data_IF_139650260417
#
_entry.id   IF_139650260417
#
_cell.length_a   1.000
_cell.length_b   1.000
_cell.length_c   1.000
_cell.angle_alpha   90.00
_cell.angle_beta   90.00
_cell.angle_gamma   90.00
#
_symmetry.space_group_name_H-M   'P 1'
#
loop_
_entity.id
_entity.type
_entity.pdbx_description
1 polymer ?
#
# COMPACT_ATOMS: atom_id res chain seq x y z
N UNK A 1 -4.81 21.60 8.79
CA UNK A 1 -5.20 20.46 8.29
C UNK A 1 -5.39 19.32 9.08
N UNK A 2 -7.04 19.58 8.86
CA UNK A 2 -8.06 17.87 9.50
C UNK A 2 -7.54 17.01 9.26
N UNK A 3 -7.06 15.80 9.21
CA UNK A 3 -6.53 14.69 9.24
C UNK A 3 -7.49 13.70 9.04
N UNK A 4 -8.51 13.56 10.53
CA UNK A 4 -9.24 12.39 10.56
C UNK A 4 -9.75 12.80 11.94
N UNK A 5 -11.54 11.95 12.01
CA UNK A 5 -12.11 12.43 13.47
C UNK A 5 -12.69 11.17 14.35
N UNK A 6 -12.93 11.13 14.88
CA UNK A 6 -13.60 9.74 16.11
C UNK A 6 -15.31 10.74 16.09
N UNK A 7 -16.32 9.60 16.65
CA UNK A 7 -17.48 9.96 16.74
C UNK A 7 -17.88 9.56 18.29
N UNK A 8 -16.86 8.41 18.72
CA UNK A 8 -16.53 8.68 20.13
C UNK A 8 -15.69 8.29 20.87
N UNK A 9 -15.58 8.84 22.22
CA UNK A 9 -14.73 9.23 22.82
C UNK A 9 -13.32 7.97 23.02
N UNK A 10 -14.10 6.47 22.70
CA UNK A 10 -12.82 5.64 23.20
C UNK A 10 -12.97 4.66 21.59
N UNK A 11 -13.24 5.24 20.36
CA UNK A 11 -12.89 4.58 19.27
C UNK A 11 -12.05 5.28 18.57
N UNK A 12 -11.81 4.37 17.71
CA UNK A 12 -9.98 4.21 16.94
C UNK A 12 -10.26 5.60 15.80
N UNK A 13 -9.38 6.28 15.53
CA UNK A 13 -9.54 7.46 14.84
C UNK A 13 -10.10 6.72 13.32
N UNK A 14 -10.78 7.24 12.62
CA UNK A 14 -11.12 6.90 11.09
C UNK A 14 -11.37 8.56 10.47
N UNK A 15 -11.23 8.05 9.05
CA UNK A 15 -11.68 9.10 7.95
C UNK A 15 -12.81 9.29 8.07
N UNK A 16 -13.49 10.33 8.25
CA UNK A 16 -14.98 10.38 8.33
C UNK A 16 -15.07 11.68 7.43
N UNK A 17 -16.06 11.12 6.53
CA UNK A 17 -16.54 12.45 5.22
C UNK A 17 -17.09 13.43 6.04
N UNK A 18 -16.22 14.69 6.23
CA UNK A 18 -17.43 16.03 6.50
C UNK A 18 -18.46 16.33 5.70
N UNK A 19 -18.97 15.85 4.95
CA UNK A 19 -20.34 15.32 4.19
C UNK A 19 -21.70 16.24 4.78
N UNK A 20 -22.44 17.06 4.04
CA UNK A 20 -23.88 17.74 4.78
C UNK A 20 -24.62 16.54 4.97
N UNK A 21 -25.31 16.93 6.60
CA UNK A 21 -25.94 16.06 7.25
C UNK A 21 -27.23 15.28 6.16
N UNK A 22 -27.64 15.98 5.41
CA UNK A 22 -28.67 16.05 4.31
C UNK A 22 -28.31 14.83 3.59
N UNK A 23 -27.22 14.09 3.05
CA UNK A 23 -27.14 12.90 2.51
C UNK A 23 -27.23 11.73 2.71
N UNK A 24 -26.76 11.65 4.22
CA UNK A 24 -26.63 10.45 5.06
C UNK A 24 -28.39 9.95 5.66
N UNK A 25 -28.79 11.04 6.01
CA UNK A 25 -30.64 10.71 6.44
C UNK A 25 -31.12 10.12 5.78
N UNK A 26 -30.90 9.70 4.05
CA UNK A 26 -32.10 9.39 3.02
C UNK A 26 -31.26 8.06 3.09
N UNK A 27 -29.99 7.84 3.99
CA UNK A 27 -29.12 6.47 3.17
C UNK A 27 -29.43 5.52 4.57
N UNK A 28 -29.07 5.91 5.80
CA UNK A 28 -29.22 5.71 6.93
C UNK A 28 -29.98 6.34 8.21
N UNK A 29 -31.82 6.13 7.89
CA UNK A 29 -32.20 6.97 8.82
C UNK A 29 -32.29 6.72 10.51
N UNK A 30 -31.56 5.46 10.68
CA UNK A 30 -31.64 5.11 12.42
C UNK A 30 -30.02 5.71 12.77
N UNK A 31 -28.97 6.21 11.67
CA UNK A 31 -27.61 6.42 12.17
C UNK A 31 -27.96 7.48 13.17
N UNK A 32 -26.89 7.38 14.40
CA UNK A 32 -26.62 8.24 14.96
C UNK A 32 -26.26 9.74 14.36
N UNK A 33 -26.90 10.57 14.60
CA UNK A 33 -26.64 12.21 14.63
C UNK A 33 -25.13 12.72 14.69
N UNK A 34 -24.17 12.79 14.61
CA UNK A 34 -22.91 13.80 15.36
C UNK A 34 -22.57 15.13 14.45
N UNK A 35 -22.28 16.04 14.98
CA UNK A 35 -21.86 17.59 14.73
C UNK A 35 -20.60 17.26 13.93
N UNK A 36 -20.48 17.46 12.80
CA UNK A 36 -18.96 17.52 12.01
C UNK A 36 -17.89 18.44 12.19
N UNK A 37 -18.86 19.51 12.54
CA UNK A 37 -18.08 20.96 13.55
C UNK A 37 -17.22 20.76 14.40
N UNK A 38 -17.91 19.57 15.70
CA UNK A 38 -17.46 18.93 16.77
C UNK A 38 -16.99 17.84 16.52
N UNK A 39 -15.94 17.44 15.71
CA UNK A 39 -15.54 16.37 15.95
C UNK A 39 -14.14 16.65 16.26
N UNK A 40 -13.41 15.92 16.86
CA UNK A 40 -11.77 15.78 17.47
C UNK A 40 -11.62 15.77 16.37
N UNK A 41 -10.91 16.74 15.72
CA UNK A 41 -10.23 16.95 14.69
C UNK A 41 -8.41 16.64 14.80
N UNK A 42 -7.70 15.84 14.28
CA UNK A 42 -6.24 15.54 14.35
C UNK A 42 -5.41 16.38 13.72
N UNK A 43 -4.80 17.29 13.68
CA UNK A 43 -4.07 18.18 13.28
C UNK A 43 -2.63 17.54 12.85
N UNK A 44 -1.83 18.43 11.76
CA UNK A 44 -0.48 17.75 11.58
C UNK A 44 0.30 17.53 12.68
N UNK A 45 0.32 18.94 13.64
CA UNK A 45 0.81 18.59 14.88
C UNK A 45 0.34 17.59 15.81
N UNK A 46 -0.34 17.09 15.75
CA UNK A 46 -0.98 16.04 16.67
C UNK A 46 -0.22 14.90 15.84
N UNK A 47 -0.18 14.58 15.00
CA UNK A 47 0.42 13.31 14.21
C UNK A 47 1.71 13.56 14.37
N UNK A 48 2.48 14.72 14.50
CA UNK A 48 4.45 14.65 14.55
C UNK A 48 4.31 13.97 16.32
N UNK A 49 3.34 14.72 16.90
CA UNK A 49 3.46 14.29 18.36
C UNK A 49 3.20 12.94 18.56
N UNK A 50 2.35 12.17 17.82
CA UNK A 50 2.59 10.81 17.54
C UNK A 50 3.65 10.17 17.51
N UNK A 51 4.06 10.61 16.39
CA UNK A 51 5.54 10.05 15.49
C UNK A 51 6.49 10.25 16.83
N UNK A 52 6.60 11.53 17.01
CA UNK A 52 7.73 11.34 18.47
C UNK A 52 7.54 10.92 19.98
N UNK A 53 6.16 10.33 19.88
CA UNK A 53 5.34 9.25 21.41
C UNK A 53 6.25 7.90 20.63
N UNK A 54 5.85 7.33 19.60
CA UNK A 54 6.75 6.02 18.96
C UNK A 54 7.61 6.23 19.44
N UNK A 55 8.64 6.97 18.31
CA UNK A 55 10.08 6.78 18.07
C UNK A 55 10.65 7.13 20.01
N UNK A 56 10.31 7.97 20.51
CA UNK A 56 10.80 7.43 22.40
C UNK A 56 10.15 6.77 23.19
N UNK A 57 9.23 5.80 22.62
CA UNK A 57 8.80 4.83 23.48
C UNK A 57 9.29 3.75 23.20
N UNK A 58 10.45 3.51 22.11
CA UNK A 58 11.60 2.61 21.57
C UNK A 58 12.44 2.10 22.56
N UNK A 59 12.63 1.31 23.45
CA UNK A 59 12.05 -0.24 23.46
C UNK A 59 10.92 -0.76 23.69
N UNK A 60 10.32 0.00 24.04
CA UNK A 60 9.24 -0.80 24.89
C UNK A 60 8.39 -0.88 24.62
N UNK A 61 7.95 -2.01 23.79
CA UNK A 61 7.02 -2.82 22.64
C UNK A 61 5.50 -2.45 23.68
N UNK A 62 5.30 -2.33 24.55
CA UNK A 62 3.62 -2.27 25.16
C UNK A 62 3.34 -0.96 24.75
N UNK A 63 4.43 -0.06 25.57
CA UNK A 63 4.64 1.32 25.21
C UNK A 63 3.72 2.04 23.71
N UNK A 64 4.67 1.06 22.81
CA UNK A 64 4.51 1.43 21.48
C UNK A 64 3.28 0.67 20.97
N UNK A 65 2.32 -0.36 21.02
CA UNK A 65 1.08 -0.91 21.15
C UNK A 65 -0.17 -0.17 21.49
N UNK A 66 0.23 0.64 22.97
CA UNK A 66 -0.97 1.37 23.16
C UNK A 66 -0.68 2.34 22.43
N UNK A 67 0.29 3.18 22.04
CA UNK A 67 0.13 4.15 21.00
C UNK A 67 -0.58 3.92 20.03
N UNK A 68 0.09 2.60 19.07
CA UNK A 68 -0.15 2.59 17.79
C UNK A 68 -2.01 2.12 17.82
N UNK A 69 -2.47 1.60 19.25
CA UNK A 69 -3.84 1.24 19.26
C UNK A 69 -5.30 2.33 19.45
N UNK A 70 -4.19 3.43 20.16
CA UNK A 70 -5.04 4.75 20.15
C UNK A 70 -5.00 5.31 19.13
N UNK A 71 -4.32 5.35 18.15
CA UNK A 71 -3.90 6.06 17.35
C UNK A 71 -3.93 6.13 15.57
N UNK A 72 -3.90 4.88 15.65
CA UNK A 72 -3.96 4.09 14.21
C UNK A 72 -2.22 4.54 13.27
N UNK A 73 -1.80 4.87 14.22
CA UNK A 73 -0.42 5.55 13.79
C UNK A 73 0.45 4.57 14.22
N UNK A 74 1.20 3.54 13.17
CA UNK A 74 1.94 2.45 13.46
C UNK A 74 3.74 3.26 13.49
N UNK A 75 3.84 4.06 12.47
CA UNK A 75 5.17 5.40 12.30
C UNK A 75 4.98 5.98 10.80
N UNK A 76 6.12 6.43 10.46
CA UNK A 76 6.07 7.74 9.57
C UNK A 76 7.10 6.06 8.49
N UNK A 77 6.66 5.53 6.92
CA UNK A 77 7.56 4.99 6.44
C UNK A 77 8.72 5.89 5.32
N UNK A 78 9.87 5.06 5.61
CA UNK A 78 10.99 5.97 5.20
C UNK A 78 10.82 6.58 3.42
N UNK A 79 9.79 5.99 2.80
CA UNK A 79 9.59 6.50 1.55
C UNK A 79 9.05 7.92 1.98
N UNK A 80 8.47 8.37 2.89
CA UNK A 80 7.41 9.15 2.99
C UNK A 80 8.33 10.35 3.65
N UNK A 81 9.72 10.27 4.32
CA UNK A 81 11.16 10.82 4.28
C UNK A 81 11.76 11.24 2.85
N UNK A 82 11.29 10.86 1.52
CA UNK A 82 11.67 11.46 0.97
C UNK A 82 11.79 12.62 0.06
N UNK A 83 12.53 13.54 -0.51
CA UNK A 83 12.59 14.01 -0.99
C UNK A 83 11.60 14.53 -2.41
N UNK A 84 11.81 13.38 -2.89
CA UNK A 84 11.07 12.93 -4.20
C UNK A 84 9.45 12.90 -4.01
N UNK A 85 9.02 12.78 -2.61
CA UNK A 85 7.94 12.88 -2.50
C UNK A 85 7.74 14.73 -2.04
N UNK A 86 7.23 15.74 -2.82
CA UNK A 86 6.98 17.43 -2.52
C UNK A 86 5.58 17.16 -2.36
N UNK A 87 4.71 17.01 -1.39
CA UNK A 87 3.59 17.78 -1.02
C UNK A 87 3.21 19.20 -1.18
N UNK A 88 1.96 19.26 -2.07
CA UNK A 88 0.97 20.46 -1.15
C UNK A 88 0.65 20.13 0.13
N UNK A 89 0.96 21.04 0.52
CA UNK A 89 0.81 21.13 2.22
C UNK A 89 -1.03 20.30 2.94
N UNK A 90 -1.85 20.46 1.18
CA UNK A 90 -2.90 19.86 1.49
C UNK A 90 -3.70 18.72 1.55
N UNK A 91 -2.79 17.62 1.22
CA UNK A 91 -3.37 16.46 1.00
C UNK A 91 -2.54 15.50 1.72
N UNK A 92 -3.33 14.74 2.33
CA UNK A 92 -2.42 13.52 3.64
C UNK A 92 -3.05 12.22 3.28
N UNK A 93 -2.36 10.87 3.15
CA UNK A 93 -0.99 11.19 2.57
C UNK A 93 -1.25 10.32 1.20
N UNK A 94 -0.39 10.41 0.12
CA UNK A 94 -0.16 10.00 -1.00
C UNK A 94 0.58 8.64 -0.32
N UNK A 95 -0.22 7.17 -0.40
CA UNK A 95 0.00 6.24 -0.35
C UNK A 95 1.60 5.62 -1.23
N UNK A 96 2.35 5.54 -0.53
CA UNK A 96 3.68 5.13 -1.24
C UNK A 96 3.49 3.27 -1.79
N UNK A 97 2.97 2.93 -1.39
CA UNK A 97 2.33 1.72 -1.92
C UNK A 97 2.26 1.42 -3.98
N UNK A 98 1.68 3.24 -4.09
CA UNK A 98 0.57 3.32 -5.21
C UNK A 98 2.25 3.37 -6.25
N UNK A 99 3.03 4.05 -5.80
CA UNK A 99 4.31 4.28 -6.78
C UNK A 99 5.29 3.12 -6.57
N UNK A 100 5.53 2.42 -5.76
CA UNK A 100 6.38 1.16 -5.78
C UNK A 100 5.73 0.38 -6.48
N UNK A 101 4.20 -0.04 -6.23
CA UNK A 101 3.58 -1.39 -6.81
C UNK A 101 2.80 -0.99 -7.98
N UNK A 102 2.02 0.20 -8.11
CA UNK A 102 1.18 0.57 -9.50
C UNK A 102 2.17 1.24 -10.72
N UNK A 103 3.04 2.49 -9.89
CA UNK A 103 4.32 2.85 -10.94
C UNK A 103 5.29 2.19 -11.32
N UNK A 104 6.36 2.12 -10.27
CA UNK A 104 7.59 1.82 -10.67
C UNK A 104 7.24 0.15 -11.23
N UNK A 105 6.43 -0.92 -10.23
CA UNK A 105 6.24 -1.76 -10.83
C UNK A 105 5.88 -2.47 -12.15
N UNK A 106 4.49 -1.70 -12.77
CA UNK A 106 4.21 -1.55 -13.65
C UNK A 106 5.00 -1.34 -15.06
N UNK A 107 6.10 -0.08 -14.26
CA UNK A 107 7.26 0.49 -15.12
C UNK A 107 8.13 -0.75 -15.77
N UNK A 108 8.62 -1.06 -14.61
CA UNK A 108 9.45 -2.14 -14.74
C UNK A 108 9.29 -3.54 -15.66
N UNK A 109 8.01 -3.71 -15.39
CA UNK A 109 7.59 -5.09 -16.35
C UNK A 109 6.99 -4.36 -17.74
N UNK A 110 6.31 -3.38 -18.26
CA UNK A 110 6.44 -3.12 -19.62
C UNK A 110 8.07 -2.59 -19.93
N UNK A 111 9.14 -2.05 -19.45
CA UNK A 111 10.81 -2.16 -19.81
C UNK A 111 11.35 -3.71 -20.04
N UNK A 112 10.56 -4.77 -19.09
CA UNK A 112 11.44 -5.97 -19.38
C UNK A 112 10.90 -6.78 -20.62
N UNK A 113 9.54 -5.99 -20.98
CA UNK A 113 9.00 -6.37 -22.72
C UNK A 113 9.60 -5.33 -23.34
N UNK A 114 9.28 -4.48 -23.27
CA UNK A 114 10.06 -3.15 -24.95
C UNK A 114 11.44 -3.27 -24.89
N UNK A 115 12.89 -3.76 -24.01
CA UNK A 115 13.94 -4.05 -24.09
C UNK A 115 14.12 -5.58 -24.62
N UNK A 116 12.77 -6.93 -24.52
CA UNK A 116 13.48 -7.86 -25.36
C UNK A 116 14.11 -8.84 -24.03
N UNK A 117 14.28 -8.51 -22.92
CA UNK A 117 14.53 -9.31 -21.98
C UNK A 117 13.64 -10.31 -21.21
N UNK A 118 12.32 -9.95 -21.80
CA UNK A 118 11.31 -10.53 -21.73
C UNK A 118 10.50 -10.98 -22.66
N UNK A 119 10.96 -12.29 -23.58
CA UNK A 119 10.41 -12.28 -25.33
C UNK A 119 8.50 -11.87 -25.05
N UNK A 120 8.13 -11.67 -25.79
CA UNK A 120 6.56 -11.73 -25.78
C UNK A 120 6.03 -13.24 -25.76
N UNK A 121 6.50 -14.26 -26.26
CA UNK A 121 6.26 -15.44 -25.45
C UNK A 121 6.38 -16.07 -24.30
N UNK A 122 7.74 -15.76 -23.44
CA UNK A 122 7.73 -15.48 -22.12
C UNK A 122 6.82 -14.67 -21.29
N UNK A 123 6.42 -13.42 -21.41
CA UNK A 123 5.67 -12.84 -20.89
C UNK A 123 4.31 -13.57 -20.97
N UNK A 124 3.91 -13.79 -22.25
CA UNK A 124 2.33 -14.73 -21.88
C UNK A 124 2.56 -16.05 -21.12
N UNK A 125 3.59 -16.83 -21.05
CA UNK A 125 3.93 -17.91 -20.58
C UNK A 125 3.97 -17.42 -18.88
N UNK A 126 4.77 -16.51 -18.76
CA UNK A 126 4.29 -15.90 -17.16
C UNK A 126 3.22 -15.78 -16.74
N UNK A 127 2.49 -14.96 -17.67
CA UNK A 127 0.81 -14.68 -17.21
C UNK A 127 0.05 -15.80 -17.11
N UNK A 128 0.41 -17.30 -17.35
CA UNK A 128 -0.72 -18.61 -17.31
C UNK A 128 0.42 -19.10 -15.95
N UNK A 129 1.56 -19.21 -15.73
CA UNK A 129 2.16 -19.40 -14.61
C UNK A 129 1.01 -19.23 -13.55
N UNK A 130 1.67 -17.64 -13.41
CA UNK A 130 0.41 -16.93 -12.75
C UNK A 130 -1.25 -17.09 -11.83
N UNK A 131 -1.58 -17.68 -13.20
CA UNK A 131 -3.05 -18.10 -13.25
C UNK A 131 -2.97 -19.53 -12.54
N UNK A 132 -2.06 -20.34 -13.02
CA UNK A 132 -2.02 -21.71 -12.75
C UNK A 132 -1.66 -21.41 -11.13
N UNK A 133 -0.58 -20.60 -10.28
CA UNK A 133 -0.55 -20.46 -8.78
C UNK A 133 -1.43 -19.97 -7.96
N UNK A 134 -2.82 -19.07 -8.68
CA UNK A 134 -3.70 -19.25 -7.91
C UNK A 134 -4.40 -20.42 -7.38
N UNK A 135 -4.00 -21.77 -7.87
CA UNK A 135 -5.30 -23.14 -7.32
C UNK A 135 -4.15 -23.31 -6.25
N UNK A 136 -3.18 -22.91 -6.08
CA UNK A 136 -2.46 -22.91 -4.44
C UNK A 136 -2.12 -22.48 -3.88
N UNK A 137 -2.47 -21.14 -4.04
CA UNK A 137 -2.85 -19.80 -2.98
C UNK A 137 -3.51 -19.96 -1.80
N UNK A 138 -3.49 -20.15 -0.34
CA UNK A 138 -4.74 -20.18 0.28
C UNK A 138 -5.45 -18.91 0.46
N UNK A 139 -6.89 -19.07 0.23
CA UNK A 139 -7.89 -17.94 -0.12
C UNK A 139 -8.00 -17.13 1.38
N UNK A 140 -7.35 -17.33 2.10
CA UNK A 140 -7.01 -16.82 3.57
C UNK A 140 -5.92 -15.67 3.37
N UNK A 141 -4.84 -15.67 2.27
CA UNK A 141 -4.39 -14.33 2.10
C UNK A 141 -4.40 -13.14 1.30
N UNK A 142 -5.04 -13.54 -0.35
CA UNK A 142 -5.30 -12.67 -0.94
C UNK A 142 -6.86 -13.38 -2.16
N UNK A 143 -7.04 -12.41 -2.42
CA UNK A 143 -7.88 -13.20 -4.07
C UNK A 143 -7.25 -13.39 -5.07
N UNK A 144 -7.98 -14.39 -6.21
CA UNK A 144 -6.92 -14.93 -7.31
C UNK A 144 -6.31 -13.41 -8.16
N UNK A 145 -5.29 -13.92 -7.96
CA UNK A 145 -3.95 -13.18 -8.97
C UNK A 145 -4.45 -12.99 -10.66
N UNK A 146 -4.70 -12.17 -11.09
CA UNK A 146 -5.21 -12.16 -12.87
C UNK A 146 -3.70 -12.06 -13.51
N UNK A 147 -3.53 -12.49 -14.72
CA UNK A 147 -2.40 -12.69 -15.56
C UNK A 147 -2.46 -11.16 -15.50
N UNK A 148 -1.16 -10.65 -15.81
CA UNK A 148 -0.23 -9.74 -15.90
C UNK A 148 -0.03 -9.55 -17.47
N UNK A 149 0.05 -10.68 -17.98
CA UNK A 149 0.13 -9.84 -20.12
C UNK A 149 -1.02 -9.74 -20.08
N UNK A 150 -2.46 -9.92 -19.80
CA UNK A 150 -3.73 -9.50 -20.17
C UNK A 150 -4.37 -8.74 -19.28
N UNK A 151 -3.99 -8.46 -18.45
CA UNK A 151 -4.51 -7.53 -17.58
C UNK A 151 -3.71 -6.50 -16.81
N UNK A 152 -2.57 -6.38 -17.30
CA UNK A 152 -1.41 -5.02 -16.89
C UNK A 152 -2.66 -3.53 -17.31
N UNK A 153 -3.17 -3.61 -18.93
CA UNK A 153 -4.04 -2.86 -19.15
C UNK A 153 -5.30 -2.13 -18.00
N UNK A 154 -5.58 -3.44 -17.70
CA UNK A 154 -6.98 -3.18 -16.95
C UNK A 154 -7.45 -3.41 -16.02
N UNK A 155 -6.86 -2.04 -15.07
CA UNK A 155 -6.98 -1.80 -13.06
C UNK A 155 -6.32 -3.16 -13.28
N UNK A 156 -4.83 -3.06 -13.05
CA UNK A 156 -4.34 -4.12 -12.66
C UNK A 156 -4.30 -3.65 -11.05
N UNK A 157 -4.98 -4.61 -9.67
CA UNK A 157 -5.23 -3.93 -8.25
C UNK A 157 -4.04 -4.27 -7.44
N UNK A 158 -4.17 -3.53 -6.51
CA UNK A 158 -2.27 -3.01 -5.98
C UNK A 158 -1.92 -4.29 -5.23
N UNK A 159 -2.96 -5.35 -4.66
CA UNK A 159 -2.58 -6.94 -4.20
C UNK A 159 -2.12 -7.51 -5.27
N UNK A 160 -2.58 -7.50 -6.29
CA UNK A 160 -1.70 -8.15 -7.32
C UNK A 160 -0.92 -7.49 -7.61
N UNK A 161 -0.55 -6.58 -8.08
CA UNK A 161 1.07 -5.87 -7.97
C UNK A 161 1.43 -6.37 -6.37
N UNK A 162 1.61 -6.16 -5.38
CA UNK A 162 1.82 -6.55 -4.46
C UNK A 162 2.41 -8.14 -4.20
N UNK A 163 1.75 -8.88 -4.96
CA UNK A 163 1.85 -10.35 -4.87
C UNK A 163 2.93 -10.80 -5.96
N UNK A 164 2.57 -10.08 -6.77
CA UNK A 164 3.54 -10.01 -7.78
C UNK A 164 5.09 -9.93 -7.68
N UNK A 165 5.56 -8.05 -7.00
CA UNK A 165 6.50 -8.36 -6.83
C UNK A 165 6.85 -9.22 -5.62
N UNK A 166 6.32 -9.39 -4.58
CA UNK A 166 7.10 -10.43 -3.47
C UNK A 166 6.97 -12.15 -3.20
N UNK A 167 5.98 -12.21 -4.36
CA UNK A 167 6.08 -13.86 -4.32
C UNK A 167 6.45 -14.46 -5.51
N UNK A 168 5.91 -14.29 -7.00
CA UNK A 168 5.90 -14.23 -8.10
C UNK A 168 7.04 -14.47 -9.06
N UNK A 169 7.24 -12.91 -8.83
CA UNK A 169 8.29 -12.17 -9.96
C UNK A 169 9.65 -13.12 -10.07
N UNK A 170 10.49 -12.80 -9.25
CA UNK A 170 11.67 -13.98 -8.95
C UNK A 170 11.54 -14.90 -9.56
N UNK A 171 10.62 -15.78 -8.90
CA UNK A 171 10.43 -17.30 -8.87
C UNK A 171 10.21 -17.75 -10.43
N UNK A 172 8.99 -17.26 -11.26
CA UNK A 172 8.64 -16.95 -12.38
C UNK A 172 9.99 -16.78 -13.37
N UNK A 173 10.19 -15.86 -13.26
CA UNK A 173 11.48 -15.10 -14.11
C UNK A 173 12.44 -16.12 -14.52
N UNK A 174 12.92 -16.48 -13.64
CA UNK A 174 13.87 -17.76 -13.02
C UNK A 174 13.64 -19.28 -13.71
N UNK A 175 12.55 -19.28 -13.55
CA UNK A 175 11.52 -20.79 -14.32
C UNK A 175 11.44 -20.54 -15.89
N UNK A 176 11.16 -19.62 -16.48
CA UNK A 176 11.38 -18.97 -17.92
C UNK A 176 12.51 -18.69 -18.50
N UNK A 177 13.70 -18.82 -17.67
CA UNK A 177 15.08 -18.78 -18.18
C UNK A 177 15.44 -17.32 -18.82
N UNK A 178 14.92 -16.45 -17.84
CA UNK A 178 15.39 -15.30 -18.03
C UNK A 178 16.74 -14.67 -17.76
N UNK A 179 17.75 -13.85 -18.64
CA UNK A 179 18.88 -13.36 -17.80
C UNK A 179 19.21 -13.01 -16.47
N UNK A 180 20.18 -13.94 -15.83
CA UNK A 180 20.30 -14.26 -14.25
C UNK A 180 20.01 -12.68 -13.93
N UNK A 181 21.22 -11.08 -14.47
CA UNK A 181 21.24 -9.97 -14.23
C UNK A 181 19.91 -9.54 -14.11
N UNK A 182 18.88 -9.61 -15.38
CA UNK A 182 17.57 -9.11 -15.09
C UNK A 182 17.18 -9.47 -13.80
N UNK A 183 17.01 -11.00 -13.38
CA UNK A 183 16.47 -11.57 -12.39
C UNK A 183 17.14 -10.83 -10.99
N UNK A 184 18.18 -10.92 -11.12
CA UNK A 184 19.07 -9.89 -10.04
C UNK A 184 18.60 -8.44 -9.57
N UNK A 185 18.64 -7.88 -10.78
CA UNK A 185 17.91 -6.57 -10.98
C UNK A 185 16.32 -6.63 -10.30
N UNK A 186 16.10 -7.28 -10.34
CA UNK A 186 14.73 -7.26 -9.89
C UNK A 186 14.47 -7.60 -8.66
N UNK A 187 15.32 -8.83 -8.41
CA UNK A 187 15.18 -9.09 -6.74
C UNK A 187 15.70 -7.61 -5.81
N UNK A 188 16.69 -7.44 -6.67
CA UNK A 188 17.68 -5.93 -5.88
C UNK A 188 16.06 -4.68 -5.64
N UNK A 189 15.35 -5.14 -6.76
CA UNK A 189 13.94 -4.00 -6.76
C UNK A 189 13.36 -4.90 -5.58
N UNK A 190 13.10 -6.15 -5.41
CA UNK A 190 12.28 -6.60 -4.81
C UNK A 190 12.80 -5.65 -3.23
N UNK A 191 13.83 -6.57 -2.87
CA UNK A 191 14.70 -5.66 -1.69
C UNK A 191 14.72 -4.18 -1.63
N UNK A 192 15.06 -3.65 -1.96
CA UNK A 192 14.43 -1.75 -1.85
C UNK A 192 13.22 -1.88 -1.59
N UNK A 193 11.86 -1.96 -2.27
CA UNK A 193 10.62 -2.80 -2.42
C UNK A 193 10.93 -2.96 -0.45
N UNK A 194 11.00 -4.12 -0.18
CA UNK A 194 11.33 -4.67 1.55
C UNK A 194 11.60 -3.61 2.39
N UNK A 195 12.62 -3.14 1.54
CA UNK A 195 13.65 -2.22 2.39
C UNK A 195 12.76 -0.97 3.17
N UNK A 196 12.48 -0.17 2.20
CA UNK A 196 12.07 0.88 2.18
C UNK A 196 10.43 0.47 2.74
N UNK A 197 9.77 -0.36 2.76
CA UNK A 197 8.70 -0.80 4.00
C UNK A 197 8.70 -1.33 4.94
N UNK A 198 10.37 -1.95 5.41
CA UNK A 198 11.05 -2.89 6.36
C UNK A 198 11.14 -0.71 7.42
N UNK A 199 11.08 -1.43 8.76
CA UNK A 199 11.24 -0.55 9.86
C UNK A 199 13.10 -0.91 9.85
N UNK A 200 13.84 0.30 10.01
CA UNK A 200 14.95 0.14 10.44
C UNK A 200 14.81 0.87 12.11
#
# INVERSE_FOLDING_TARGET
MVISARPLKNGKYLYYPLFSQNLVSAWNPKRPEYDPSNLPLRTEQDYWKTIHELNTAEPDSKKQKAIITQSGILRLPLAASSKAFIYPSMFFPSDPFHLLYENCTAWLWDLLIESGHLTIPQAARFGQLLQDANTTLPPSFCGPIRNIYLKRNSQYKIFEWMALVHWYAVPILLSLGVNNRVVDNFATFVHIVESAMRLS
#
